data_IF_330206776091
#
_entry.id   IF_330206776091
#
_cell.length_a   1.000
_cell.length_b   1.000
_cell.length_c   1.000
_cell.angle_alpha   90.00
_cell.angle_beta   90.00
_cell.angle_gamma   90.00
#
_symmetry.space_group_name_H-M   'P 1'
#
loop_
_entity.id
_entity.type
_entity.pdbx_description
1 polymer ?
#
# COMPACT_ATOMS: atom_id res chain seq x y z
N UNK A 1 -16.99 -63.13 -12.77
CA UNK A 1 -16.31 -62.11 -13.72
C UNK A 1 -16.77 -60.68 -13.05
N UNK A 2 -15.90 -60.35 -12.02
CA UNK A 2 -16.24 -58.77 -11.40
C UNK A 2 -14.24 -58.85 -11.62
N UNK A 3 -13.97 -57.73 -12.76
CA UNK A 3 -12.61 -57.21 -12.99
C UNK A 3 -11.83 -56.51 -12.00
N UNK A 4 -10.66 -56.71 -11.25
CA UNK A 4 -9.64 -55.77 -10.42
C UNK A 4 -9.16 -54.33 -11.14
N UNK A 5 -8.72 -53.69 -10.92
CA UNK A 5 -8.28 -52.47 -10.69
C UNK A 5 -8.15 -52.03 -9.54
N UNK A 6 -6.58 -51.94 -8.87
CA UNK A 6 -6.40 -51.32 -7.63
C UNK A 6 -6.13 -50.01 -8.12
N UNK A 7 -6.39 -48.97 -6.56
CA UNK A 7 -6.09 -47.49 -6.54
C UNK A 7 -4.65 -46.93 -6.69
N UNK A 8 -4.40 -46.31 -7.64
CA UNK A 8 -2.70 -45.84 -7.53
C UNK A 8 -1.86 -44.69 -6.32
N UNK A 9 -1.37 -45.09 -5.38
CA UNK A 9 -0.94 -44.68 -4.43
C UNK A 9 0.14 -43.53 -5.28
N UNK A 10 -0.59 -41.84 -5.07
CA UNK A 10 0.64 -41.14 -5.82
C UNK A 10 1.63 -40.78 -4.36
N UNK A 11 2.74 -40.71 -4.64
CA UNK A 11 3.98 -40.43 -3.80
C UNK A 11 3.77 -38.95 -4.24
N UNK A 12 4.20 -37.88 -3.39
CA UNK A 12 5.14 -36.61 -3.31
C UNK A 12 6.35 -36.91 -4.45
N UNK A 13 5.90 -35.14 -5.14
CA UNK A 13 7.27 -33.57 -5.13
C UNK A 13 6.54 -32.60 -4.88
N UNK A 14 6.87 -31.92 -3.79
CA UNK A 14 6.96 -30.60 -4.09
C UNK A 14 8.31 -30.10 -3.35
N UNK A 15 8.95 -30.01 -4.24
CA UNK A 15 10.64 -29.26 -4.32
C UNK A 15 10.07 -27.61 -3.75
N UNK A 16 10.28 -27.79 -1.72
CA UNK A 16 10.10 -26.70 -1.26
C UNK A 16 11.61 -26.17 -1.07
N UNK A 17 11.71 -25.49 -2.51
CA UNK A 17 13.39 -24.03 -2.10
C UNK A 17 12.84 -23.25 -1.39
N UNK A 18 13.38 -23.57 0.26
CA UNK A 18 13.37 -22.19 1.23
C UNK A 18 13.44 -21.19 0.58
N UNK A 19 12.59 -20.25 0.54
CA UNK A 19 12.82 -18.85 0.14
C UNK A 19 14.10 -18.28 1.14
N UNK A 20 15.48 -18.06 1.02
CA UNK A 20 16.08 -16.92 1.59
C UNK A 20 16.23 -15.83 1.37
N UNK A 21 15.72 -15.12 2.53
CA UNK A 21 16.02 -13.53 2.07
C UNK A 21 17.48 -13.19 2.60
N UNK A 22 17.47 -12.43 1.12
CA UNK A 22 18.77 -11.58 1.03
C UNK A 22 19.00 -10.52 1.53
N UNK A 23 20.53 -10.39 2.77
CA UNK A 23 20.33 -9.74 3.40
C UNK A 23 20.96 -8.46 3.34
N UNK A 24 20.74 -7.89 2.27
CA UNK A 24 21.96 -6.82 2.07
C UNK A 24 20.70 -5.45 1.22
N UNK A 25 20.01 -4.83 2.49
CA UNK A 25 19.73 -3.68 1.69
C UNK A 25 19.28 -2.69 3.25
N UNK A 26 20.14 -3.07 4.42
CA UNK A 26 19.76 -2.08 5.80
C UNK A 26 20.10 -1.16 5.67
N UNK A 27 20.20 0.13 5.17
CA UNK A 27 20.72 1.69 5.37
C UNK A 27 20.16 2.60 4.37
N UNK A 28 19.37 2.68 4.28
CA UNK A 28 18.07 3.62 3.75
C UNK A 28 17.15 4.16 4.26
N UNK A 29 16.56 3.73 5.61
CA UNK A 29 15.49 4.45 6.45
C UNK A 29 15.71 4.60 7.65
N UNK A 30 17.01 5.57 8.28
CA UNK A 30 16.66 6.55 9.40
C UNK A 30 15.74 6.79 9.65
N UNK A 31 14.65 6.48 10.36
CA UNK A 31 13.50 7.03 11.25
C UNK A 31 13.91 8.48 12.21
N UNK A 32 13.59 9.23 11.33
CA UNK A 32 13.86 11.01 12.44
C UNK A 32 11.92 10.89 12.67
N UNK A 33 11.81 9.98 13.66
CA UNK A 33 10.40 9.67 14.52
C UNK A 33 10.49 11.35 15.04
N UNK A 34 10.18 12.32 15.21
CA UNK A 34 9.81 13.51 15.45
C UNK A 34 8.11 13.28 16.03
N UNK A 35 7.94 12.57 17.62
CA UNK A 35 6.71 12.23 18.09
C UNK A 35 5.71 13.49 18.63
N UNK A 36 4.72 13.80 17.88
CA UNK A 36 3.68 14.87 18.48
C UNK A 36 2.67 14.49 18.75
N UNK A 37 2.38 14.50 20.45
CA UNK A 37 0.86 14.43 20.81
C UNK A 37 0.65 12.95 20.52
N UNK A 38 -0.82 12.07 21.64
CA UNK A 38 -1.00 11.18 21.41
C UNK A 38 -2.33 10.78 20.60
N UNK A 39 -2.30 10.53 19.27
CA UNK A 39 -3.61 10.17 19.08
C UNK A 39 -2.80 9.04 17.66
N UNK A 40 -1.89 8.53 18.14
CA UNK A 40 -1.69 7.54 16.99
C UNK A 40 -2.63 6.51 16.15
N UNK A 41 -3.18 7.32 15.62
CA UNK A 41 -3.99 6.41 14.68
C UNK A 41 -2.31 5.82 13.25
N UNK A 42 -2.18 4.81 13.36
CA UNK A 42 -0.91 4.36 12.20
C UNK A 42 -0.48 5.50 11.00
N UNK A 43 -0.16 6.02 11.99
CA UNK A 43 0.40 7.15 10.78
C UNK A 43 2.00 7.09 9.88
N UNK A 44 1.85 6.97 8.77
CA UNK A 44 2.91 6.94 7.57
C UNK A 44 3.42 7.91 7.49
N UNK A 45 4.87 8.49 7.52
CA UNK A 45 5.22 9.94 7.25
C UNK A 45 5.98 9.59 6.09
N UNK A 46 5.75 10.01 4.41
CA UNK A 46 6.60 9.89 3.64
C UNK A 46 7.06 11.62 3.03
N UNK A 47 8.62 11.37 2.96
CA UNK A 47 9.25 12.65 2.30
C UNK A 47 9.10 13.04 0.81
N UNK A 48 8.71 14.07 0.26
CA UNK A 48 9.10 14.01 -1.38
C UNK A 48 9.62 15.22 -1.74
N UNK A 49 10.09 15.23 -2.71
CA UNK A 49 11.15 16.43 -3.63
C UNK A 49 10.28 17.38 -4.61
N UNK A 50 9.40 17.17 -5.13
CA UNK A 50 8.71 17.51 -6.44
C UNK A 50 7.07 17.55 -6.13
N UNK A 51 6.49 19.07 -6.06
CA UNK A 51 5.04 18.69 -5.88
C UNK A 51 4.03 18.15 -7.10
N UNK A 52 4.76 17.88 -7.91
CA UNK A 52 4.24 17.28 -9.15
C UNK A 52 4.09 15.35 -8.62
N UNK A 53 5.08 15.06 -8.27
CA UNK A 53 5.05 13.69 -7.66
C UNK A 53 3.85 13.56 -6.90
N UNK A 54 3.77 14.55 -5.16
CA UNK A 54 2.92 14.27 -4.55
C UNK A 54 1.38 14.46 -5.26
N UNK A 55 0.96 15.53 -6.04
CA UNK A 55 -0.33 15.70 -6.71
C UNK A 55 -0.72 14.39 -7.98
N UNK A 56 0.49 13.93 -8.76
CA UNK A 56 0.13 12.23 -9.50
C UNK A 56 0.11 11.23 -8.69
N UNK A 57 0.92 11.55 -7.14
CA UNK A 57 0.28 10.23 -6.57
C UNK A 57 -0.68 10.59 -5.75
N UNK A 58 -1.41 11.42 -5.73
CA UNK A 58 -2.69 12.05 -5.08
C UNK A 58 -3.61 11.53 -6.09
N UNK A 59 -3.90 11.44 -7.31
CA UNK A 59 -4.41 11.47 -8.34
C UNK A 59 -4.65 10.08 -8.37
N UNK A 60 -3.68 9.09 -8.60
CA UNK A 60 -3.46 7.48 -8.63
C UNK A 60 -4.08 7.25 -7.63
N UNK A 61 -3.56 7.66 -6.63
CA UNK A 61 -4.51 6.93 -4.91
C UNK A 61 -5.81 6.95 -5.06
N UNK A 62 -6.46 8.07 -5.35
CA UNK A 62 -8.26 8.11 -5.85
C UNK A 62 -8.63 7.31 -6.36
N UNK A 63 -7.78 7.22 -8.28
CA UNK A 63 -8.60 5.90 -8.76
C UNK A 63 -8.36 4.44 -8.33
N UNK A 64 -7.10 4.04 -7.17
CA UNK A 64 -6.93 3.18 -6.52
C UNK A 64 -7.99 2.68 -5.74
N UNK A 65 -8.34 3.77 -4.95
CA UNK A 65 -9.96 3.13 -4.27
C UNK A 65 -10.76 3.25 -5.09
N UNK A 66 -11.20 4.04 -6.25
CA UNK A 66 -12.50 3.65 -6.83
C UNK A 66 -12.26 2.44 -7.49
N UNK A 67 -11.27 2.06 -8.00
CA UNK A 67 -11.23 0.86 -8.36
C UNK A 67 -11.51 -0.32 -7.59
N UNK A 68 -10.51 -0.04 -6.22
CA UNK A 68 -11.00 -0.71 -4.69
C UNK A 68 -12.66 -0.86 -4.64
N UNK A 69 -13.22 0.24 -4.97
CA UNK A 69 -14.64 0.18 -4.45
C UNK A 69 -15.29 -0.89 -5.69
N UNK A 70 -15.47 -0.69 -6.92
CA UNK A 70 -15.76 -1.01 -8.26
C UNK A 70 -16.09 -2.47 -8.15
N UNK A 71 -16.99 -3.12 -7.88
CA UNK A 71 -17.44 -4.67 -8.03
C UNK A 71 -16.50 -5.34 -8.94
N UNK A 72 -16.72 -5.02 -10.32
CA UNK A 72 -16.04 -5.10 -11.49
C UNK A 72 -14.90 -4.99 -11.70
N UNK A 73 -13.99 -4.17 -10.98
CA UNK A 73 -12.51 -4.27 -10.69
C UNK A 73 -11.86 -5.24 -10.82
N UNK A 74 -10.90 -6.44 -11.40
CA UNK A 74 -10.45 -7.60 -10.87
C UNK A 74 -8.74 -7.28 -10.92
N UNK A 75 -8.12 -6.35 -11.56
CA UNK A 75 -6.55 -5.76 -11.62
C UNK A 75 -6.08 -6.27 -10.51
N UNK A 76 -4.82 -6.91 -10.36
CA UNK A 76 -3.78 -6.80 -9.28
C UNK A 76 -4.04 -5.30 -8.37
N UNK A 77 -3.92 -4.46 -8.84
CA UNK A 77 -3.42 -3.37 -7.87
C UNK A 77 -5.15 -3.13 -7.77
N UNK A 78 -6.09 -3.51 -8.09
CA UNK A 78 -7.20 -3.44 -7.15
C UNK A 78 -7.58 -4.16 -6.37
N UNK A 79 -7.18 -5.42 -6.40
CA UNK A 79 -7.40 -6.57 -5.46
C UNK A 79 -6.05 -6.16 -4.67
N UNK A 80 -5.33 -5.84 -4.65
CA UNK A 80 -4.17 -5.71 -3.33
C UNK A 80 -4.61 -4.26 -2.50
N UNK A 81 -5.06 -3.32 -3.20
CA UNK A 81 -5.64 -2.20 -2.99
C UNK A 81 -6.94 -2.56 -1.87
N UNK A 82 -7.85 -3.49 -2.65
CA UNK A 82 -9.02 -3.98 -1.67
C UNK A 82 -8.37 -4.35 -0.56
N UNK A 83 -7.62 -5.48 -0.81
CA UNK A 83 -7.01 -6.23 0.39
C UNK A 83 -6.63 -4.88 1.60
N UNK A 84 -5.80 -4.07 1.12
CA UNK A 84 -5.06 -2.87 1.90
C UNK A 84 -5.88 -2.15 3.19
N UNK A 85 -7.16 -2.32 2.16
CA UNK A 85 -8.66 -1.10 2.98
C UNK A 85 -8.98 -2.17 3.64
N UNK A 86 -9.29 -2.97 3.07
CA UNK A 86 -9.88 -4.05 4.47
C UNK A 86 -8.97 -4.41 5.22
N UNK A 87 -7.68 -4.63 5.31
CA UNK A 87 -7.00 -4.75 6.41
C UNK A 87 -6.87 -3.67 7.77
N UNK A 88 -6.94 -2.47 6.64
CA UNK A 88 -6.85 -1.18 7.61
C UNK A 88 -8.36 -0.70 8.33
N UNK A 89 -9.27 -1.65 7.96
CA UNK A 89 -10.62 -1.09 8.70
C UNK A 89 -11.08 0.31 7.96
N UNK A 90 -10.76 0.40 6.66
CA UNK A 90 -10.83 1.75 5.81
C UNK A 90 -12.03 1.77 5.33
N UNK A 91 -13.38 0.57 4.42
CA UNK A 91 -14.52 0.72 4.73
C UNK A 91 -15.42 1.38 5.17
N UNK A 92 -15.37 1.10 6.70
CA UNK A 92 -16.08 1.31 7.65
C UNK A 92 -16.45 3.14 7.74
N UNK A 93 -14.84 3.48 7.69
CA UNK A 93 -15.01 5.03 7.29
C UNK A 93 -15.30 5.83 6.25
N UNK A 94 -15.42 4.59 5.46
CA UNK A 94 -15.34 5.65 3.91
C UNK A 94 -16.80 5.08 3.80
N UNK A 95 -17.49 5.08 4.68
CA UNK A 95 -19.32 4.77 4.09
C UNK A 95 -19.96 6.51 4.24
N UNK A 96 -20.22 7.04 2.80
CA UNK A 96 -20.64 8.18 2.98
C UNK A 96 -19.79 9.28 2.61
N UNK A 97 -18.27 8.73 2.34
CA UNK A 97 -17.35 10.07 2.04
C UNK A 97 -16.93 9.97 0.72
N UNK A 98 -17.20 11.10 0.32
CA UNK A 98 -17.03 11.32 -1.70
C UNK A 98 -15.74 11.17 -1.50
N UNK A 99 -14.44 10.71 -2.18
CA UNK A 99 -13.43 10.31 -2.31
C UNK A 99 -12.84 11.13 -3.67
N UNK A 100 -13.69 11.52 -4.41
CA UNK A 100 -13.41 12.13 -5.71
C UNK A 100 -13.92 13.37 -5.52
N UNK A 101 -13.94 13.98 -4.13
CA UNK A 101 -14.08 15.52 -4.03
C UNK A 101 -12.87 16.27 -4.41
N UNK A 102 -12.39 17.15 -5.20
CA UNK A 102 -11.34 17.75 -5.34
C UNK A 102 -10.46 18.38 -3.93
N UNK A 103 -11.29 18.49 -2.96
CA UNK A 103 -11.11 18.80 -1.42
C UNK A 103 -10.34 17.68 -0.35
N UNK A 104 -10.86 16.60 -0.81
CA UNK A 104 -10.35 15.31 -0.29
C UNK A 104 -9.03 14.91 0.02
N UNK A 105 -8.60 15.08 1.28
CA UNK A 105 -7.46 14.66 1.78
C UNK A 105 -6.97 13.25 1.56
N UNK A 106 -7.02 12.55 0.33
CA UNK A 106 -6.80 11.10 0.45
C UNK A 106 -5.81 10.30 1.45
N UNK A 107 -4.90 11.43 1.66
CA UNK A 107 -3.41 10.69 3.08
C UNK A 107 -3.92 10.90 3.53
N UNK A 108 -4.68 12.19 4.02
CA UNK A 108 -4.73 12.18 5.60
C UNK A 108 -5.60 11.02 5.95
N UNK A 109 -7.01 11.25 5.22
CA UNK A 109 -8.01 9.82 5.66
C UNK A 109 -7.35 8.49 6.11
N UNK A 110 -5.88 8.19 4.94
CA UNK A 110 -4.98 7.15 4.98
C UNK A 110 -4.24 6.94 6.04
N UNK A 111 -4.11 8.44 7.04
CA UNK A 111 -3.13 8.14 7.90
C UNK A 111 -1.44 8.51 7.10
N UNK A 112 -1.71 8.97 5.96
CA UNK A 112 -0.61 9.35 5.41
C UNK A 112 0.18 11.13 5.68
N UNK A 113 1.30 11.38 6.58
CA UNK A 113 1.66 12.36 6.37
C UNK A 113 2.96 12.94 5.13
N UNK A 114 2.56 14.17 4.60
CA UNK A 114 3.86 14.45 3.32
C UNK A 114 4.79 15.11 3.95
N UNK A 115 5.89 15.50 3.55
CA UNK A 115 6.78 16.20 4.75
C UNK A 115 7.68 16.81 2.72
N UNK A 116 7.79 18.28 2.59
CA UNK A 116 8.96 18.09 1.77
C UNK A 116 10.20 18.18 1.77
N UNK A 117 10.88 17.68 1.18
CA UNK A 117 12.71 16.85 2.03
C UNK A 117 13.15 18.40 1.70
N UNK A 118 14.03 19.05 3.09
CA UNK A 118 14.41 20.05 3.04
C UNK A 118 15.75 20.03 2.12
N UNK A 119 16.23 18.73 1.92
CA UNK A 119 17.85 18.79 1.47
C UNK A 119 18.24 19.41 -0.13
N UNK A 120 17.04 20.11 -0.35
CA UNK A 120 17.51 21.41 -1.26
C UNK A 120 17.17 22.27 -1.71
N UNK A 121 15.97 23.10 -0.97
CA UNK A 121 15.99 24.19 -0.77
C UNK A 121 17.51 25.14 -0.70
N UNK A 122 18.57 25.06 -0.31
CA UNK A 122 19.89 25.59 0.21
C UNK A 122 20.94 25.87 -1.37
N UNK A 123 20.27 25.30 -2.28
CA UNK A 123 20.49 25.22 -3.71
C UNK A 123 20.21 26.25 -4.96
N UNK A 124 19.73 26.80 -4.77
CA UNK A 124 19.63 27.99 -5.80
C UNK A 124 19.16 29.44 -5.01
N UNK A 125 20.78 29.67 -4.68
CA UNK A 125 21.44 31.61 -4.25
C UNK A 125 22.35 31.17 -4.89
N UNK A 126 23.02 31.31 -5.94
CA UNK A 126 24.11 31.89 -6.63
C UNK A 126 23.91 32.96 -7.57
#
# INVERSE_FOLDING_TARGET
MVLTLPIPTNSLISSTKPWSPNTKHEHRYQMLATSTTAKAAHRVRLCYRDEAYRQRTEARTKCLIADASSPTSSSTSALLAKKALKYRKVYDRMTGVDVTDPNFDVFEFLGVDWCKNPSMESSSRV
#
